data_IF_956277515107
#
_entry.id   IF_956277515107
#
_cell.length_a   1.000
_cell.length_b   1.000
_cell.length_c   1.000
_cell.angle_alpha   90.00
_cell.angle_beta   90.00
_cell.angle_gamma   90.00
#
_symmetry.space_group_name_H-M   'P 1'
#
loop_
_entity.id
_entity.type
_entity.pdbx_description
1 polymer ?
#
# COMPACT_ATOMS: atom_id res chain seq x y z
N UNK A 1 14.56 17.14 -3.60
CA UNK A 1 14.51 15.73 -2.52
C UNK A 1 13.78 14.63 -3.17
N UNK A 2 12.62 14.67 -3.39
CA UNK A 2 12.18 13.08 -3.87
C UNK A 2 13.32 12.59 -5.16
N UNK A 3 13.67 12.90 -6.08
CA UNK A 3 14.23 12.46 -6.91
C UNK A 3 15.34 11.88 -6.73
N UNK A 4 16.54 12.70 -5.76
CA UNK A 4 17.42 12.16 -5.05
C UNK A 4 17.29 10.80 -4.34
N UNK A 5 16.25 10.81 -3.52
CA UNK A 5 16.08 9.39 -2.77
C UNK A 5 15.92 8.35 -3.48
N UNK A 6 14.97 8.66 -4.47
CA UNK A 6 14.36 7.90 -5.98
C UNK A 6 15.85 6.83 -6.27
N UNK A 7 17.14 8.21 -6.69
CA UNK A 7 18.03 8.20 -7.50
C UNK A 7 19.17 7.02 -6.64
N UNK A 8 19.31 7.53 -5.43
CA UNK A 8 19.70 6.75 -3.89
C UNK A 8 19.04 5.28 -4.28
N UNK A 9 17.84 5.15 -4.18
CA UNK A 9 17.30 3.88 -3.90
C UNK A 9 17.21 3.19 -5.10
N UNK A 10 18.27 3.31 -5.82
CA UNK A 10 17.75 2.94 -7.90
C UNK A 10 16.45 2.38 -8.41
N UNK A 11 15.08 3.48 -7.79
CA UNK A 11 14.29 3.71 -8.50
C UNK A 11 14.56 4.30 -9.92
N UNK A 12 13.61 3.64 -11.28
CA UNK A 12 13.68 4.39 -12.13
C UNK A 12 12.71 5.34 -12.26
N UNK A 13 12.73 6.28 -12.67
CA UNK A 13 12.40 7.60 -12.74
C UNK A 13 11.75 8.09 -13.73
N UNK A 14 11.94 7.60 -14.76
CA UNK A 14 11.50 8.13 -16.80
C UNK A 14 10.16 8.08 -16.43
N UNK A 15 9.13 7.56 -16.00
CA UNK A 15 7.70 7.60 -15.87
C UNK A 15 6.88 8.57 -14.79
N UNK A 16 7.90 9.21 -13.91
CA UNK A 16 7.41 10.07 -13.26
C UNK A 16 7.19 11.66 -13.87
N UNK A 17 6.38 11.93 -13.75
CA UNK A 17 5.85 13.53 -14.21
C UNK A 17 6.02 14.21 -13.33
N UNK A 18 7.03 15.24 -14.17
CA UNK A 18 7.27 16.57 -13.14
C UNK A 18 6.47 18.11 -13.27
N UNK A 19 5.48 18.49 -12.89
CA UNK A 19 4.56 19.53 -13.14
C UNK A 19 5.72 20.52 -13.13
N UNK A 20 5.70 21.86 -13.79
CA UNK A 20 6.66 22.79 -13.82
C UNK A 20 5.73 24.02 -12.68
N UNK A 21 4.68 23.82 -13.00
CA UNK A 21 3.44 25.23 -12.34
C UNK A 21 3.17 24.63 -11.12
N UNK A 22 2.85 23.03 -10.58
CA UNK A 22 2.40 22.87 -9.42
C UNK A 22 3.11 22.25 -8.61
N UNK A 23 2.83 22.59 -7.43
CA UNK A 23 4.24 21.68 -5.97
C UNK A 23 3.68 20.54 -5.66
N UNK A 24 4.75 20.02 -5.23
CA UNK A 24 4.63 18.28 -4.69
C UNK A 24 3.91 18.51 -3.35
N UNK A 25 3.04 17.54 -3.79
CA UNK A 25 2.13 17.38 -2.52
C UNK A 25 3.14 17.21 -0.88
N UNK A 26 1.81 17.83 0.02
CA UNK A 26 2.54 17.42 1.07
C UNK A 26 2.03 17.28 2.58
N UNK A 27 2.34 16.87 3.35
CA UNK A 27 1.57 16.28 4.53
C UNK A 27 2.13 16.95 5.34
N UNK A 28 1.01 17.67 6.54
CA UNK A 28 1.72 18.12 8.15
C UNK A 28 0.98 17.26 8.49
N UNK A 29 1.98 16.50 9.63
CA UNK A 29 1.79 15.67 10.46
C UNK A 29 1.72 16.30 11.82
N UNK A 30 0.54 16.27 12.82
CA UNK A 30 0.74 16.88 13.99
C UNK A 30 0.64 15.48 14.58
N UNK A 31 1.82 15.18 15.99
CA UNK A 31 1.83 14.55 16.82
C UNK A 31 1.25 14.95 18.25
N UNK A 32 0.40 14.74 19.22
CA UNK A 32 -0.01 14.72 20.39
C UNK A 32 0.93 13.86 21.32
N UNK A 33 1.08 14.52 22.49
CA UNK A 33 1.87 13.93 23.88
C UNK A 33 1.51 12.62 23.83
N UNK A 34 0.90 12.07 23.67
CA UNK A 34 0.08 10.92 23.37
C UNK A 34 0.32 9.96 22.69
N UNK A 35 0.83 10.35 21.29
CA UNK A 35 1.77 9.61 20.57
C UNK A 35 0.73 9.60 19.35
N UNK A 36 -0.68 10.20 19.54
CA UNK A 36 -1.37 10.20 18.41
C UNK A 36 -1.38 10.98 17.74
N UNK A 37 -1.56 10.57 15.90
CA UNK A 37 -0.72 11.88 14.74
C UNK A 37 -2.37 12.63 14.36
N UNK A 38 -2.21 13.39 13.80
CA UNK A 38 -3.47 14.01 12.86
C UNK A 38 -3.10 14.66 11.90
N UNK A 39 -3.11 13.91 10.58
CA UNK A 39 -2.70 14.52 8.64
C UNK A 39 -3.16 15.14 8.06
N UNK A 40 -2.74 16.71 7.74
CA UNK A 40 -3.31 17.24 6.82
C UNK A 40 -2.44 17.09 5.51
N UNK A 41 -3.24 16.53 4.74
CA UNK A 41 -2.37 16.57 3.04
C UNK A 41 -3.05 17.37 2.59
N UNK A 42 -2.04 18.36 1.40
CA UNK A 42 -2.48 18.93 0.68
C UNK A 42 -1.92 18.14 -0.89
N UNK A 43 -2.43 17.59 -1.94
CA UNK A 43 -2.14 16.39 -2.61
C UNK A 43 -1.26 17.74 -4.40
N UNK A 44 -1.25 18.38 -4.14
CA UNK A 44 -0.31 18.96 -5.03
C UNK A 44 -0.83 18.46 -6.58
N UNK A 45 0.47 18.39 -7.35
CA UNK A 45 0.61 17.80 -8.29
C UNK A 45 -0.45 16.59 -8.98
N UNK A 46 -0.09 15.66 -7.89
CA UNK A 46 -0.89 14.17 -7.47
C UNK A 46 -2.42 14.47 -8.02
N UNK A 47 -3.15 15.87 -7.57
CA UNK A 47 -4.64 15.42 -8.49
C UNK A 47 -4.96 16.30 -9.48
N UNK A 48 -4.04 16.35 -10.27
CA UNK A 48 -3.37 16.87 -11.58
C UNK A 48 -3.10 15.84 -12.21
N UNK A 49 -3.42 14.48 -12.34
CA UNK A 49 -2.89 13.55 -13.23
C UNK A 49 -4.43 12.88 -13.77
N UNK A 50 -3.74 13.02 -15.12
CA UNK A 50 -5.03 12.84 -16.38
C UNK A 50 -5.06 11.68 -17.15
N UNK A 51 -6.03 10.83 -17.85
CA UNK A 51 -5.86 9.54 -18.29
C UNK A 51 -4.76 9.13 -19.58
N UNK A 52 -4.20 10.47 -20.10
CA UNK A 52 -3.14 10.85 -21.19
C UNK A 52 -1.81 11.01 -20.97
N UNK A 53 -1.96 11.01 -19.14
CA UNK A 53 -0.42 10.72 -18.52
C UNK A 53 0.01 9.19 -17.98
N UNK A 54 -1.28 8.49 -18.35
CA UNK A 54 -1.50 7.39 -17.93
C UNK A 54 -1.29 6.30 -19.29
N UNK A 55 -1.71 6.69 -20.52
CA UNK A 55 -1.65 6.16 -21.63
C UNK A 55 -0.06 6.31 -22.09
N UNK A 56 0.25 7.59 -22.09
CA UNK A 56 1.88 7.88 -22.63
C UNK A 56 2.61 7.59 -21.81
N UNK A 57 2.22 6.37 -20.55
CA UNK A 57 3.39 5.54 -19.94
C UNK A 57 2.80 4.05 -20.16
N UNK A 58 1.58 3.96 -20.84
CA UNK A 58 1.76 2.50 -20.95
C UNK A 58 2.64 1.55 -21.18
N UNK A 59 3.60 1.75 -22.14
CA UNK A 59 4.50 1.17 -22.01
C UNK A 59 5.67 0.47 -20.77
N UNK A 60 5.46 1.12 -19.89
CA UNK A 60 6.28 1.04 -18.55
C UNK A 60 5.28 0.30 -17.83
N UNK A 61 4.19 -0.01 -17.82
CA UNK A 61 2.57 -0.57 -17.19
C UNK A 61 2.63 -1.93 -18.23
N UNK A 62 2.66 -2.26 -19.18
CA UNK A 62 2.96 -3.57 -20.26
C UNK A 62 4.32 -4.19 -19.23
N UNK A 63 5.64 -3.73 -19.28
CA UNK A 63 6.68 -4.07 -19.26
C UNK A 63 6.79 -4.34 -17.63
N UNK A 64 5.71 -4.60 -16.71
CA UNK A 64 5.46 -4.46 -15.28
C UNK A 64 4.96 -5.76 -15.11
N UNK A 65 5.82 -6.51 -13.88
CA UNK A 65 4.98 -7.87 -13.64
C UNK A 65 3.28 -7.15 -12.00
N UNK A 66 3.96 -6.25 -11.98
CA UNK A 66 3.10 -5.89 -10.51
C UNK A 66 2.94 -4.52 -10.63
N UNK A 67 1.65 -3.93 -10.63
CA UNK A 67 0.78 -2.77 -10.72
C UNK A 67 0.48 -2.13 -9.08
N UNK A 68 1.31 -1.41 -8.12
CA UNK A 68 0.35 -0.92 -7.24
C UNK A 68 0.33 0.37 -6.90
N UNK A 69 -0.90 0.79 -6.62
CA UNK A 69 -1.34 1.75 -6.07
C UNK A 69 -2.13 1.88 -4.92
N UNK A 70 -2.73 3.41 -4.70
CA UNK A 70 -3.35 4.14 -3.79
C UNK A 70 -4.41 4.73 -3.77
N UNK A 71 -5.09 5.43 -3.55
CA UNK A 71 -6.07 6.60 -3.47
C UNK A 71 -5.73 7.97 -3.22
N UNK A 72 -4.59 8.70 -3.54
CA UNK A 72 -3.87 9.39 -3.26
C UNK A 72 -4.03 10.47 -4.91
N UNK A 73 -4.67 9.87 -5.37
CA UNK A 73 -4.88 10.69 -7.25
C UNK A 73 -5.96 10.68 -7.15
N UNK A 74 -6.27 11.21 -8.22
CA UNK A 74 -7.92 11.22 -9.10
C UNK A 74 -8.48 10.08 -8.86
N UNK A 75 -9.87 10.29 -8.08
CA UNK A 75 -10.53 8.58 -8.31
C UNK A 75 -10.50 7.61 -9.42
N UNK A 76 -10.70 8.45 -10.63
CA UNK A 76 -11.26 8.06 -11.97
C UNK A 76 -10.16 7.87 -12.93
N UNK A 77 -8.54 8.38 -12.16
CA UNK A 77 -7.35 7.92 -12.96
C UNK A 77 -6.91 6.39 -11.90
N UNK A 78 -6.55 6.47 -10.84
CA UNK A 78 -6.95 5.47 -9.92
C UNK A 78 -7.53 4.05 -10.65
N UNK A 79 -8.51 4.27 -10.41
CA UNK A 79 -9.53 3.30 -11.11
C UNK A 79 -8.99 3.03 -12.67
N UNK A 80 -9.00 3.92 -13.74
CA UNK A 80 -8.34 4.02 -15.30
C UNK A 80 -7.05 3.14 -14.99
N UNK A 81 -6.20 3.75 -14.55
CA UNK A 81 -4.69 3.10 -14.49
C UNK A 81 -4.61 1.21 -13.88
N UNK A 82 -5.76 1.12 -12.84
CA UNK A 82 -5.83 -0.26 -12.25
C UNK A 82 -6.16 -1.15 -13.78
N UNK A 83 -7.65 -0.64 -14.33
CA UNK A 83 -8.12 -1.39 -15.46
C UNK A 83 -7.11 -1.22 -16.42
N UNK A 84 -6.35 -0.35 -16.59
CA UNK A 84 -4.86 -0.45 -17.65
C UNK A 84 -4.02 -1.53 -17.27
N UNK A 85 -4.03 -1.91 -16.32
CA UNK A 85 -2.87 -2.62 -15.86
C UNK A 85 -3.25 -3.94 -16.05
N UNK A 86 -4.67 -4.07 -15.68
CA UNK A 86 -5.11 -5.42 -15.74
C UNK A 86 -5.36 -6.12 -16.60
N UNK A 87 -5.57 -5.16 -18.30
CA UNK A 87 -5.92 -5.36 -19.56
C UNK A 87 -4.21 -6.03 -20.27
N UNK A 88 -3.15 -5.74 -19.63
CA UNK A 88 -1.44 -5.89 -19.56
C UNK A 88 -1.11 -6.87 -18.63
N UNK A 89 -2.13 -7.65 -18.16
CA UNK A 89 -1.96 -8.86 -17.16
C UNK A 89 -0.87 -8.34 -16.13
N UNK A 90 -1.18 -7.28 -15.58
CA UNK A 90 -0.51 -7.00 -14.10
C UNK A 90 -0.68 -7.72 -12.76
N UNK A 91 -0.68 -8.08 -12.26
CA UNK A 91 -1.08 -8.25 -10.60
C UNK A 91 -1.18 -7.07 -10.52
N UNK A 92 -2.27 -7.01 -9.77
CA UNK A 92 -2.87 -5.39 -8.89
C UNK A 92 -2.95 -5.35 -7.42
N UNK A 93 -2.51 -4.60 -7.28
CA UNK A 93 -2.74 -4.45 -6.02
C UNK A 93 -3.08 -2.91 -5.39
N UNK A 94 -4.20 -2.86 -4.73
CA UNK A 94 -4.90 -1.45 -4.14
C UNK A 94 -4.69 -1.55 -2.68
N UNK A 95 -3.92 -0.18 -2.85
CA UNK A 95 -4.04 -0.02 -0.98
C UNK A 95 -5.01 1.37 -0.99
N UNK A 96 -5.99 0.91 0.29
CA UNK A 96 -7.10 1.41 -0.10
C UNK A 96 -6.85 3.13 0.90
N UNK A 97 -6.00 3.67 0.64
CA UNK A 97 -5.58 4.88 1.36
C UNK A 97 -5.16 6.09 0.61
N UNK A 98 -6.39 7.16 1.16
CA UNK A 98 -7.46 7.28 2.43
C UNK A 98 -8.21 6.59 2.01
N UNK A 99 -8.95 5.98 2.82
CA UNK A 99 -10.52 5.62 2.49
C UNK A 99 -11.28 6.10 1.61
N UNK A 100 -11.61 6.12 0.26
CA UNK A 100 -12.40 6.77 -0.44
C UNK A 100 -13.46 5.86 -1.09
N UNK A 101 -15.13 6.51 -1.30
CA UNK A 101 -16.24 5.47 -2.17
C UNK A 101 -15.56 5.23 -3.29
N UNK A 102 -15.63 4.06 -4.07
CA UNK A 102 -15.28 3.62 -5.13
C UNK A 102 -16.23 2.88 -5.48
N UNK A 103 -16.50 2.35 -6.74
CA UNK A 103 -17.52 1.78 -7.94
C UNK A 103 -16.99 0.71 -7.48
N UNK A 104 -17.79 -0.40 -6.93
CA UNK A 104 -17.81 -1.79 -6.48
C UNK A 104 -17.53 -2.80 -7.80
N UNK A 105 -17.38 -2.57 -8.76
CA UNK A 105 -17.01 -2.99 -10.11
C UNK A 105 -15.53 -3.03 -10.19
N UNK A 106 -14.87 -2.09 -9.38
CA UNK A 106 -13.55 -2.07 -9.60
C UNK A 106 -12.66 -3.45 -8.81
N UNK A 107 -13.87 -3.91 -7.56
CA UNK A 107 -13.08 -4.89 -7.04
C UNK A 107 -12.68 -6.37 -7.40
N UNK A 108 -13.33 -6.53 -8.48
CA UNK A 108 -13.58 -7.30 -9.62
C UNK A 108 -12.17 -7.66 -10.53
N UNK A 109 -11.29 -6.61 -10.17
CA UNK A 109 -10.34 -6.28 -10.93
C UNK A 109 -8.92 -6.49 -10.07
N UNK A 110 -8.82 -6.10 -8.51
CA UNK A 110 -7.92 -6.13 -7.73
C UNK A 110 -7.63 -7.89 -7.36
N UNK A 111 -6.13 -8.02 -7.59
CA UNK A 111 -5.71 -9.22 -7.07
C UNK A 111 -5.91 -9.05 -6.03
N UNK A 112 -4.53 -8.08 -4.83
CA UNK A 112 -4.67 -7.84 -4.02
C UNK A 112 -5.06 -6.06 -3.05
N UNK A 113 -6.02 -6.63 -2.29
CA UNK A 113 -6.75 -5.49 -1.37
C UNK A 113 -6.11 -5.45 -0.08
N UNK A 114 -5.38 -3.97 0.28
CA UNK A 114 -4.79 -4.32 1.74
C UNK A 114 -5.30 -3.28 2.54
N UNK A 115 -6.35 -2.74 3.11
CA UNK A 115 -7.14 -2.16 3.92
C UNK A 115 -6.14 -2.08 5.57
N UNK A 116 -6.07 -1.23 6.27
CA UNK A 116 -6.00 -1.18 7.43
C UNK A 116 -7.54 -1.52 7.89
N UNK A 117 -7.37 -1.87 9.71
CA UNK A 117 -8.83 -1.83 10.08
C UNK A 117 -9.78 -1.18 9.72
N UNK A 118 -9.55 0.70 10.07
CA UNK A 118 -10.25 1.44 9.68
C UNK A 118 -10.94 1.53 8.10
N UNK A 119 -9.92 1.49 7.36
CA UNK A 119 -10.36 1.36 5.91
C UNK A 119 -11.12 0.15 5.15
N UNK A 120 -11.20 -0.53 6.06
CA UNK A 120 -11.70 -1.94 5.80
C UNK A 120 -13.11 -1.75 6.27
N UNK A 121 -13.41 -0.96 7.41
CA UNK A 121 -14.55 -0.59 8.20
C UNK A 121 -15.31 0.22 7.21
N UNK A 122 -14.48 0.89 6.44
CA UNK A 122 -15.03 1.96 5.59
C UNK A 122 -15.74 1.42 4.68
N UNK A 123 -15.36 0.49 3.73
CA UNK A 123 -15.72 -0.16 2.97
C UNK A 123 -16.54 -1.37 3.26
N UNK A 124 -16.75 -1.54 4.29
CA UNK A 124 -18.04 -2.11 5.02
C UNK A 124 -19.22 -1.84 5.48
N UNK A 125 -18.83 -0.34 5.61
CA UNK A 125 -19.83 0.31 7.66
C UNK A 125 -20.29 -0.90 8.42
N UNK A 126 -19.25 -1.44 8.52
CA UNK A 126 -19.00 -1.94 9.81
C UNK A 126 -17.97 -1.76 10.98
N UNK A 127 -18.19 -1.70 12.01
CA UNK A 127 -16.89 -2.05 13.47
C UNK A 127 -16.00 -3.23 13.38
N UNK A 128 -14.98 -3.08 12.83
CA UNK A 128 -13.77 -3.99 13.27
C UNK A 128 -13.45 -3.91 15.25
N UNK A 129 -13.80 -4.78 15.99
CA UNK A 129 -12.98 -4.81 17.38
C UNK A 129 -12.63 -6.68 18.28
N UNK A 130 -12.68 -7.10 17.04
CA UNK A 130 -12.63 -9.39 17.43
C UNK A 130 -11.69 -9.79 16.10
N UNK A 131 -10.97 -10.20 16.63
CA UNK A 131 -10.54 -11.13 15.89
C UNK A 131 -11.46 -12.19 14.80
N UNK A 132 -12.53 -12.27 15.38
CA UNK A 132 -14.27 -12.67 14.14
C UNK A 132 -14.23 -11.85 13.64
N UNK A 133 -14.57 -10.75 13.89
CA UNK A 133 -14.91 -9.36 12.89
C UNK A 133 -14.03 -8.97 11.72
N UNK A 134 -12.17 -9.32 11.83
CA UNK A 134 -11.56 -9.22 10.62
C UNK A 134 -11.55 -10.28 9.81
N UNK A 135 -11.97 -11.88 10.46
CA UNK A 135 -12.33 -12.67 9.49
C UNK A 135 -13.51 -12.34 8.64
N UNK A 136 -14.48 -12.16 9.23
CA UNK A 136 -15.88 -11.72 8.77
C UNK A 136 -15.87 -10.52 7.69
N UNK A 137 -15.00 -9.38 7.83
CA UNK A 137 -14.49 -8.57 7.06
C UNK A 137 -13.41 -8.67 6.07
N UNK A 138 -12.75 -9.53 6.15
CA UNK A 138 -12.56 -10.24 5.21
C UNK A 138 -13.00 -10.94 4.16
N UNK A 139 -13.87 -11.83 4.83
CA UNK A 139 -14.88 -12.81 3.63
C UNK A 139 -15.60 -11.74 2.93
N UNK A 140 -16.16 -10.59 3.77
CA UNK A 140 -17.22 -9.82 2.93
C UNK A 140 -16.54 -9.02 1.56
N UNK A 141 -15.36 -8.46 2.07
CA UNK A 141 -14.65 -8.03 0.93
C UNK A 141 -14.38 -9.02 -0.20
N UNK A 142 -14.29 -10.16 -0.06
CA UNK A 142 -13.88 -11.36 -1.22
C UNK A 142 -15.44 -11.18 -1.96
N UNK A 143 -16.36 -11.58 -1.09
CA UNK A 143 -17.93 -11.54 -1.56
C UNK A 143 -18.08 -10.44 -2.39
N UNK A 144 -17.24 -9.33 -2.68
CA UNK A 144 -17.54 -8.05 -3.44
C UNK A 144 -16.41 -8.37 -4.72
N UNK A 145 -15.65 -9.46 -4.67
CA UNK A 145 -14.97 -9.72 -5.99
C UNK A 145 -13.45 -9.62 -5.84
N UNK A 146 -13.51 -9.21 -4.78
CA UNK A 146 -11.54 -8.92 -4.35
C UNK A 146 -10.97 -10.63 -4.53
N UNK A 147 -10.10 -10.86 -5.47
CA UNK A 147 -9.08 -11.96 -4.52
C UNK A 147 -8.70 -12.63 -3.74
N UNK A 148 -7.86 -11.19 -2.81
CA UNK A 148 -6.98 -11.60 -2.37
C UNK A 148 -7.20 -10.69 -1.03
N UNK A 149 -7.06 -10.51 0.18
CA UNK A 149 -7.75 -9.36 1.39
C UNK A 149 -6.21 -9.35 2.42
N UNK A 150 -5.57 -8.71 2.78
CA UNK A 150 -4.94 -8.27 3.71
C UNK A 150 -5.23 -7.47 4.17
N UNK A 151 -5.95 -7.59 5.56
CA UNK A 151 -6.05 -6.64 6.93
C UNK A 151 -5.07 -6.25 7.71
N UNK A 152 -4.39 -4.76 7.44
CA UNK A 152 -3.20 -5.00 8.24
C UNK A 152 -3.52 -4.11 9.83
N UNK A 153 -3.28 -5.36 10.27
CA UNK A 153 -3.29 -4.95 12.33
C UNK A 153 -2.33 -4.34 13.15
N UNK A 154 -1.89 -3.29 12.41
CA UNK A 154 -0.54 -2.68 13.32
C UNK A 154 0.74 -3.96 13.80
N UNK A 155 0.64 -3.22 15.14
CA UNK A 155 1.55 -3.97 16.16
C UNK A 155 0.99 -5.99 16.39
N UNK A 156 -0.15 -5.79 16.21
CA UNK A 156 -0.45 -7.62 15.84
C UNK A 156 -0.73 -7.85 14.61
N UNK A 157 0.28 -7.34 13.36
CA UNK A 157 0.05 -8.49 12.23
C UNK A 157 -0.53 -7.50 11.22
N UNK A 158 -1.05 -9.03 10.55
CA UNK A 158 -2.05 -8.73 9.51
C UNK A 158 -2.81 -10.12 9.40
N UNK A 159 -4.07 -10.12 9.02
CA UNK A 159 -4.93 -11.18 8.29
C UNK A 159 -4.85 -11.44 6.94
N UNK A 160 -4.66 -12.11 6.13
CA UNK A 160 -4.39 -12.63 5.33
C UNK A 160 -5.94 -13.52 4.46
N UNK A 161 -6.63 -13.53 3.71
CA UNK A 161 -7.78 -14.59 3.34
C UNK A 161 -8.04 -14.14 1.72
N UNK A 162 -8.22 -15.57 1.25
CA UNK A 162 -8.41 -15.60 0.17
C UNK A 162 -9.55 -16.88 -0.15
N UNK A 163 -10.02 -17.29 -1.28
CA UNK A 163 -10.92 -18.50 -1.42
C UNK A 163 -10.59 -19.63 -1.80
N UNK A 164 -9.48 -20.13 -0.81
CA UNK A 164 -8.51 -21.31 -0.32
C UNK A 164 -8.24 -21.17 1.18
N UNK A 165 -7.74 -20.13 1.29
CA UNK A 165 -7.10 -19.91 2.06
C UNK A 165 -7.37 -18.80 3.41
N UNK A 166 -7.12 -18.84 4.40
CA UNK A 166 -6.68 -17.61 5.37
C UNK A 166 -5.80 -18.12 6.80
N UNK A 167 -5.36 -16.70 7.16
CA UNK A 167 -4.70 -16.97 8.91
C UNK A 167 -3.99 -15.48 9.34
N UNK A 168 -3.80 -15.38 10.44
CA UNK A 168 -3.51 -14.68 10.98
C UNK A 168 -1.55 -14.63 10.91
N UNK A 169 -1.01 -13.58 10.37
CA UNK A 169 0.46 -13.41 10.52
C UNK A 169 0.80 -12.81 11.75
N UNK A 170 1.27 -12.80 12.59
CA UNK A 170 2.24 -12.13 13.99
C UNK A 170 2.65 -10.91 13.68
N UNK A 171 2.81 -9.96 14.25
CA UNK A 171 4.27 -8.90 13.75
C UNK A 171 5.41 -8.99 13.88
N UNK A 172 6.15 -8.44 12.82
CA UNK A 172 7.93 -9.24 12.97
C UNK A 172 8.29 -8.90 14.87
N UNK A 173 8.94 -9.51 15.18
CA UNK A 173 9.69 -9.61 16.34
C UNK A 173 10.64 -8.35 16.55
N UNK A 174 10.55 -7.14 16.72
CA UNK A 174 11.24 -5.59 16.68
C UNK A 174 12.60 -6.08 17.92
N UNK A 175 13.56 -5.82 17.87
CA UNK A 175 15.04 -5.94 18.27
C UNK A 175 15.21 -4.45 19.31
N UNK A 176 14.48 -3.16 18.42
CA UNK A 176 14.63 -1.71 18.99
C UNK A 176 13.10 -1.42 18.91
N UNK A 177 12.80 -0.39 19.76
CA UNK A 177 11.64 0.48 20.33
C UNK A 177 11.30 0.78 18.62
N UNK A 178 9.62 0.63 18.78
CA UNK A 178 9.04 1.54 17.73
C UNK A 178 9.03 3.68 18.02
N UNK A 179 9.57 4.01 17.53
CA UNK A 179 9.68 5.40 17.20
C UNK A 179 8.49 5.99 16.62
N UNK A 180 8.58 5.73 15.15
CA UNK A 180 7.52 6.43 14.07
C UNK A 180 6.78 5.45 13.16
N UNK A 181 5.73 5.60 13.41
CA UNK A 181 4.58 4.31 12.25
C UNK A 181 4.30 5.20 10.67
N UNK A 182 4.99 5.84 10.80
CA UNK A 182 4.79 7.19 9.12
C UNK A 182 5.49 6.35 8.51
N UNK A 183 4.22 6.00 7.13
CA UNK A 183 4.90 5.37 6.13
C UNK A 183 4.93 3.30 6.18
N UNK A 184 4.72 2.86 7.66
CA UNK A 184 4.65 1.41 7.87
C UNK A 184 3.56 0.31 6.53
N UNK A 185 2.18 1.51 6.24
CA UNK A 185 1.52 0.63 5.04
C UNK A 185 2.85 0.83 3.63
N UNK A 186 3.18 1.67 3.54
CA UNK A 186 3.58 1.39 2.41
C UNK A 186 4.89 0.80 2.10
N UNK A 187 5.56 0.57 3.33
CA UNK A 187 6.82 -0.01 3.82
C UNK A 187 6.16 -1.45 3.42
N UNK A 188 5.55 -1.90 3.66
CA UNK A 188 4.49 -3.26 3.81
C UNK A 188 4.19 -3.55 2.12
N UNK A 189 3.00 -2.45 1.72
CA UNK A 189 2.73 -2.87 0.52
C UNK A 189 3.94 -3.09 -0.49
N UNK A 190 4.88 -2.27 -0.43
CA UNK A 190 6.38 -2.09 -1.33
C UNK A 190 7.17 -3.47 -1.33
N UNK A 191 7.04 -3.63 -0.19
CA UNK A 191 7.70 -5.10 0.16
C UNK A 191 7.33 -6.46 0.08
N UNK A 192 6.21 -6.27 -0.01
CA UNK A 192 4.85 -7.19 -0.53
C UNK A 192 4.71 -7.83 -1.99
N UNK A 193 4.95 -6.54 -3.02
CA UNK A 193 5.12 -6.38 -4.04
C UNK A 193 6.53 -6.83 -4.93
N UNK A 194 7.17 -6.67 -4.14
CA UNK A 194 8.92 -6.99 -4.34
C UNK A 194 8.98 -8.41 -3.83
N UNK A 195 8.11 -9.10 -2.89
CA UNK A 195 8.14 -10.55 -2.89
C UNK A 195 7.54 -11.06 -3.44
N UNK A 196 6.27 -10.78 -3.79
CA UNK A 196 5.76 -11.69 -5.48
C UNK A 196 6.47 -10.89 -6.76
N UNK A 197 7.17 -10.44 -7.21
CA UNK A 197 8.09 -10.16 -8.16
C UNK A 197 8.80 -11.40 -7.76
N UNK A 198 9.59 -11.60 -6.99
CA UNK A 198 11.07 -12.96 -6.55
C UNK A 198 9.99 -14.13 -6.58
N UNK A 199 8.97 -14.20 -7.06
CA UNK A 199 8.26 -15.69 -6.75
C UNK A 199 8.39 -16.57 -5.45
N UNK A 200 8.42 -15.19 -4.20
CA UNK A 200 8.16 -15.95 -2.74
C UNK A 200 6.73 -16.46 -3.04
N UNK A 201 6.26 -17.39 -1.91
CA UNK A 201 4.68 -17.46 -2.03
C UNK A 201 4.46 -16.70 -0.93
N UNK A 202 2.91 -16.77 -1.02
CA UNK A 202 2.09 -15.78 -0.06
C UNK A 202 2.26 -15.26 0.93
N UNK A 203 2.88 -17.04 1.91
CA UNK A 203 3.16 -16.64 3.45
C UNK A 203 4.83 -16.01 3.67
N UNK A 204 5.31 -16.36 2.24
CA UNK A 204 7.13 -15.31 2.43
C UNK A 204 6.83 -14.50 2.69
N UNK A 205 5.80 -13.91 1.32
CA UNK A 205 5.94 -12.71 0.94
C UNK A 205 5.51 -11.67 1.46
N UNK A 206 4.51 -12.10 2.36
CA UNK A 206 3.54 -11.64 3.79
C UNK A 206 4.45 -11.71 4.82
N UNK A 207 5.72 -12.21 5.02
CA UNK A 207 6.41 -11.96 6.33
C UNK A 207 7.96 -11.43 5.79
N UNK A 208 7.76 -10.92 4.72
CA UNK A 208 9.04 -10.47 4.28
C UNK A 208 8.51 -8.78 4.50
N UNK A 209 7.41 -8.05 3.90
CA UNK A 209 6.34 -7.30 4.00
C UNK A 209 5.98 -6.72 5.49
N UNK A 210 5.86 -7.87 6.61
CA UNK A 210 5.60 -7.21 7.46
C UNK A 210 6.92 -7.30 8.38
N UNK A 211 8.29 -8.04 8.03
CA UNK A 211 9.51 -7.51 8.58
C UNK A 211 9.80 -5.82 7.94
N UNK A 212 9.57 -5.62 7.13
CA UNK A 212 9.91 -4.58 6.60
C UNK A 212 9.26 -3.47 6.86
N UNK A 213 8.41 -3.73 6.93
CA UNK A 213 7.23 -2.60 7.86
C UNK A 213 7.72 -2.42 9.45
N UNK A 214 7.83 -3.32 10.15
CA UNK A 214 8.07 -3.32 11.27
C UNK A 214 9.84 -2.31 11.28
N UNK A 215 10.35 -2.75 10.88
CA UNK A 215 12.04 -2.59 11.06
C UNK A 215 11.71 -0.88 11.04
N UNK A 216 10.88 -0.59 9.49
CA UNK A 216 10.51 0.81 9.06
C UNK A 216 10.05 1.81 10.29
N UNK A 217 9.20 1.10 11.56
CA UNK A 217 8.68 1.86 12.75
C UNK A 217 9.96 2.24 13.66
N UNK A 218 11.27 1.76 13.29
CA UNK A 218 11.98 1.81 14.06
C UNK A 218 12.73 3.13 14.24
N UNK A 219 12.36 3.42 12.99
CA UNK A 219 13.16 4.80 12.43
C UNK A 219 12.21 6.02 12.36
N UNK A 220 12.99 7.67 12.46
CA UNK A 220 12.07 8.61 12.23
C UNK A 220 11.92 8.77 10.55
N UNK A 221 10.22 8.91 10.12
CA UNK A 221 9.91 9.74 8.64
C UNK A 221 9.64 8.64 8.19
N UNK A 222 9.29 9.11 6.91
CA UNK A 222 8.22 8.20 6.20
C UNK A 222 10.02 7.31 5.20
N UNK A 223 10.03 7.73 3.54
CA UNK A 223 10.78 7.31 2.94
C UNK A 223 12.10 7.04 3.52
N UNK A 224 12.49 7.92 4.31
CA UNK A 224 14.12 7.81 4.95
C UNK A 224 13.89 7.12 6.09
N UNK A 225 12.96 6.49 6.60
CA UNK A 225 12.46 4.82 7.35
C UNK A 225 13.08 3.79 6.57
N UNK A 226 12.66 3.70 5.63
CA UNK A 226 12.45 2.61 5.33
C UNK A 226 13.85 1.71 4.70
N UNK A 227 13.77 0.59 5.17
CA UNK A 227 15.36 -0.34 5.39
C UNK A 227 15.86 -1.00 3.80
N UNK A 228 16.85 -0.84 3.43
CA UNK A 228 17.75 -1.29 2.27
C UNK A 228 17.61 -2.89 2.30
N UNK A 229 17.79 -3.00 1.13
CA UNK A 229 17.98 -4.69 1.15
C UNK A 229 18.97 -5.35 1.74
N UNK A 230 20.17 -4.62 2.27
CA UNK A 230 21.27 -4.87 2.90
C UNK A 230 21.44 -5.27 4.68
N UNK A 231 19.88 -4.41 4.83
CA UNK A 231 19.69 -4.34 6.09
C UNK A 231 18.88 -5.50 6.62
N UNK A 232 18.02 -5.97 5.69
CA UNK A 232 17.45 -7.49 6.03
C UNK A 232 17.99 -8.77 6.43
N UNK A 233 18.92 -8.72 5.75
CA UNK A 233 20.12 -10.25 6.61
C UNK A 233 20.75 -9.94 7.63
N UNK A 234 20.79 -9.01 8.11
CA UNK A 234 21.37 -8.73 9.50
C UNK A 234 20.76 -9.15 10.88
N UNK A 235 19.29 -9.36 10.64
CA UNK A 235 18.57 -8.96 11.49
C UNK A 235 17.45 -10.08 11.76
#
# INVERSE_FOLDING_TARGET
MAFNLYREAGVKTHSIIQDEKLFTGVAGIMIDKDGNNAINVVSGAAEHLFADDIDNKVETIKNSEIFLTQMETPDEITIYALKKAKEHKCITILNPAPARKIDEDIFKIIDFFTPNETEAEFYLNKKIETSEDIKNAANDLLKKGIKNVIITLGEKGIYFANGKENFFLEAYTLKQPVIDTTGAGDAFNGAFAVGLANDLDIKEALSFANKVAGISTTRLGAASSMPFAKELTDN
#
